data_IF_066398390934
#
_entry.id   IF_066398390934
#
_cell.length_a   1.000
_cell.length_b   1.000
_cell.length_c   1.000
_cell.angle_alpha   90.00
_cell.angle_beta   90.00
_cell.angle_gamma   90.00
#
_symmetry.space_group_name_H-M   'P 1'
#
loop_
_entity.id
_entity.type
_entity.pdbx_description
1 polymer ?
#
# COMPACT_ATOMS: atom_id res chain seq x y z
N UNK A 1 6.31 -6.45 10.79
CA UNK A 1 7.33 -5.35 11.14
C UNK A 1 8.86 -5.96 11.16
N UNK A 2 8.47 -6.84 12.68
CA UNK A 2 9.29 -7.51 13.52
C UNK A 2 10.46 -8.39 13.05
N UNK A 3 9.25 -9.46 12.07
CA UNK A 3 9.33 -10.61 11.02
C UNK A 3 10.59 -9.70 10.21
N UNK A 4 9.88 -9.01 9.34
CA UNK A 4 10.36 -8.32 8.09
C UNK A 4 12.25 -7.55 8.71
N UNK A 5 12.50 -6.93 9.80
CA UNK A 5 13.57 -6.50 10.95
C UNK A 5 14.94 -7.87 10.94
N UNK A 6 14.22 -8.95 11.31
CA UNK A 6 14.76 -10.06 11.62
C UNK A 6 15.03 -11.08 10.70
N UNK A 7 14.63 -11.02 9.49
CA UNK A 7 14.95 -11.85 8.40
C UNK A 7 15.60 -11.11 7.44
N UNK A 8 15.23 -9.37 7.59
CA UNK A 8 16.52 -8.73 6.40
C UNK A 8 17.65 -8.49 7.44
N UNK A 9 17.90 -8.44 8.78
CA UNK A 9 19.39 -8.66 9.73
C UNK A 9 20.29 -9.93 9.76
N UNK A 10 19.22 -11.35 9.21
CA UNK A 10 19.83 -12.67 9.32
C UNK A 10 20.19 -12.78 7.85
N UNK A 11 19.93 -11.58 6.77
CA UNK A 11 19.93 -12.06 5.47
C UNK A 11 21.39 -11.55 5.28
N UNK A 12 21.34 -9.81 6.19
CA UNK A 12 22.83 -9.07 6.25
C UNK A 12 23.98 -9.82 6.65
N UNK A 13 23.57 -10.41 7.88
CA UNK A 13 24.44 -11.29 8.61
C UNK A 13 24.97 -12.30 7.29
N UNK A 14 24.13 -12.87 6.57
CA UNK A 14 24.42 -14.13 5.95
C UNK A 14 25.11 -14.00 4.24
N UNK A 15 25.74 -12.17 4.22
CA UNK A 15 26.17 -11.52 2.84
C UNK A 15 25.06 -11.55 1.73
N UNK A 16 23.55 -12.22 2.36
CA UNK A 16 22.85 -12.21 0.75
C UNK A 16 22.33 -10.77 0.31
N UNK A 17 22.18 -9.94 1.40
CA UNK A 17 21.51 -8.50 1.17
C UNK A 17 22.88 -7.24 1.59
N UNK A 18 23.32 -6.26 0.40
CA UNK A 18 23.76 -5.36 1.13
C UNK A 18 22.38 -4.11 1.27
N UNK A 19 22.78 -3.38 2.59
CA UNK A 19 22.14 -2.07 2.43
C UNK A 19 22.65 -0.88 3.23
N UNK A 20 22.52 0.13 2.79
CA UNK A 20 23.65 1.03 3.86
C UNK A 20 23.61 0.81 5.33
N UNK A 21 24.96 1.34 6.17
CA UNK A 21 24.76 0.88 7.45
C UNK A 21 24.12 2.69 7.64
N UNK A 22 23.54 2.29 9.31
CA UNK A 22 23.15 3.37 9.99
C UNK A 22 23.68 4.92 10.12
N UNK A 23 23.28 5.47 9.18
CA UNK A 23 23.85 6.63 9.82
C UNK A 23 22.57 7.93 10.02
N UNK A 24 22.88 8.97 10.79
CA UNK A 24 21.85 10.24 11.18
C UNK A 24 21.04 10.78 10.11
N UNK A 25 22.05 10.58 8.74
CA UNK A 25 21.20 11.17 7.08
C UNK A 25 20.21 10.16 6.94
N UNK A 26 20.08 8.85 7.43
CA UNK A 26 19.21 8.08 6.92
C UNK A 26 17.65 8.10 7.69
N UNK A 27 17.56 8.84 8.82
CA UNK A 27 16.77 9.19 9.61
C UNK A 27 15.73 10.32 8.53
N UNK A 28 16.69 11.55 8.34
CA UNK A 28 15.88 12.51 7.80
C UNK A 28 15.72 12.13 6.18
N UNK A 29 16.54 11.61 5.68
CA UNK A 29 16.23 10.74 4.56
C UNK A 29 14.80 10.09 4.88
N UNK A 30 14.53 9.38 5.70
CA UNK A 30 13.50 8.57 5.68
C UNK A 30 11.84 9.55 6.17
N UNK A 31 12.18 10.52 7.05
CA UNK A 31 10.99 11.39 7.23
C UNK A 31 10.70 11.70 6.08
N UNK A 32 9.16 12.15 5.82
CA UNK A 32 8.31 11.45 7.11
C UNK A 32 7.20 10.54 6.85
N UNK A 33 7.83 9.28 5.60
CA UNK A 33 7.34 7.62 5.59
C UNK A 33 6.90 6.94 6.44
N UNK A 34 7.51 7.56 7.52
CA UNK A 34 7.00 6.01 9.04
C UNK A 34 5.76 6.89 9.59
N UNK A 35 5.39 8.30 9.70
CA UNK A 35 4.67 9.03 10.38
C UNK A 35 3.26 8.29 9.29
N UNK A 36 3.71 9.01 8.20
CA UNK A 36 2.19 8.61 7.11
C UNK A 36 2.26 7.21 7.31
N UNK A 37 2.53 6.04 7.44
CA UNK A 37 2.31 4.92 7.28
C UNK A 37 1.53 4.19 8.90
N UNK A 38 2.21 4.96 10.24
CA UNK A 38 1.39 5.08 11.45
C UNK A 38 -0.39 5.69 11.02
N UNK A 39 -0.36 6.67 10.23
CA UNK A 39 -1.55 7.16 9.96
C UNK A 39 -2.38 6.35 8.83
N UNK A 40 -1.73 5.66 8.14
CA UNK A 40 -2.25 4.83 7.53
C UNK A 40 -2.69 2.90 7.88
N UNK A 41 -1.90 2.81 8.97
CA UNK A 41 -2.18 2.11 10.30
C UNK A 41 -3.26 1.72 10.82
N UNK A 42 -3.67 3.18 11.79
CA UNK A 42 -4.92 3.47 12.43
C UNK A 42 -6.01 3.80 11.58
N UNK A 43 -5.99 4.76 10.32
CA UNK A 43 -7.06 5.06 9.89
C UNK A 43 -7.62 3.53 8.99
N UNK A 44 -6.80 2.97 8.72
CA UNK A 44 -6.73 0.96 8.11
C UNK A 44 -7.69 0.74 8.59
N UNK A 45 -7.36 0.43 10.23
CA UNK A 45 -7.61 -1.00 10.46
C UNK A 45 -8.62 -0.33 11.72
N UNK A 46 -9.31 1.41 12.17
CA UNK A 46 -10.05 2.13 12.35
C UNK A 46 -11.69 1.82 11.20
N UNK A 47 -11.23 1.77 10.35
CA UNK A 47 -12.15 1.68 8.82
C UNK A 47 -12.46 0.29 9.06
N UNK A 48 -11.82 -0.93 8.75
CA UNK A 48 -12.24 -1.92 9.05
C UNK A 48 -13.35 -2.52 10.14
N UNK A 49 -12.71 -2.11 11.25
CA UNK A 49 -14.15 -2.27 12.65
C UNK A 49 -15.13 -1.49 12.53
N UNK A 50 -15.59 -0.88 11.64
CA UNK A 50 -16.79 0.10 11.46
C UNK A 50 -17.70 -0.60 9.85
N UNK A 51 -16.68 -0.74 8.73
CA UNK A 51 -17.43 -0.98 7.62
C UNK A 51 -17.28 -2.38 7.31
N UNK A 52 -18.62 -2.78 6.90
CA UNK A 52 -18.63 -3.93 5.77
C UNK A 52 -17.50 -4.47 4.86
N UNK A 53 -16.79 -5.03 4.93
CA UNK A 53 -15.44 -5.55 3.93
C UNK A 53 -16.17 -5.09 2.71
N UNK A 54 -17.07 -4.96 1.77
CA UNK A 54 -17.05 -4.84 0.41
C UNK A 54 -17.28 -3.19 0.54
N UNK A 55 -17.87 -2.60 1.35
CA UNK A 55 -18.00 -1.34 1.26
C UNK A 55 -16.45 -0.26 1.47
N UNK A 56 -15.75 -1.05 2.26
CA UNK A 56 -14.31 -0.71 2.90
C UNK A 56 -13.67 -1.25 1.70
N UNK A 57 -13.97 -2.12 0.87
CA UNK A 57 -12.96 -2.36 -1.07
C UNK A 57 -13.67 -1.00 -1.61
N UNK A 58 -14.79 -0.90 -1.45
CA UNK A 58 -15.59 0.43 -2.61
C UNK A 58 -14.73 1.34 -1.99
N UNK A 59 -14.89 2.12 -1.12
CA UNK A 59 -14.33 3.48 -0.80
C UNK A 59 -12.69 3.39 -1.12
N UNK A 60 -12.06 2.15 -0.69
CA UNK A 60 -10.25 2.46 -0.99
C UNK A 60 -10.30 2.29 -2.09
N UNK A 61 -10.59 2.22 -2.81
CA UNK A 61 -10.89 2.78 -4.44
C UNK A 61 -10.50 4.06 -4.90
N UNK A 62 -11.13 4.84 -4.17
CA UNK A 62 -10.81 6.58 -4.16
C UNK A 62 -9.01 6.28 -4.14
N UNK A 63 -8.36 5.98 -3.36
CA UNK A 63 -6.87 5.90 -3.61
C UNK A 63 -5.94 6.19 -4.47
N UNK A 64 -7.15 5.19 -5.36
CA UNK A 64 -6.45 5.43 -7.09
C UNK A 64 -6.21 6.69 -7.64
N UNK A 65 -7.28 7.66 -7.04
CA UNK A 65 -7.62 8.97 -7.50
C UNK A 65 -6.18 9.86 -6.65
N UNK A 66 -6.13 9.80 -5.72
CA UNK A 66 -5.53 10.20 -4.68
C UNK A 66 -4.13 10.00 -5.16
N UNK A 67 -3.75 8.36 -5.58
CA UNK A 67 -2.67 8.25 -5.72
C UNK A 67 -2.01 8.47 -7.27
N UNK A 68 -3.10 9.00 -7.98
CA UNK A 68 -2.80 9.79 -9.07
C UNK A 68 -2.58 11.02 -8.97
N UNK A 69 -2.79 12.31 -8.46
CA UNK A 69 -2.91 13.43 -7.85
C UNK A 69 -1.69 13.46 -7.29
N UNK A 70 -1.08 12.66 -6.39
CA UNK A 70 -0.07 12.81 -5.53
C UNK A 70 1.33 12.34 -6.37
N UNK A 71 1.11 11.69 -7.57
CA UNK A 71 1.93 11.44 -8.54
C UNK A 71 2.33 12.51 -9.27
N UNK A 72 0.94 13.57 -9.58
CA UNK A 72 1.40 14.69 -10.14
C UNK A 72 2.34 15.37 -9.30
N UNK A 73 1.80 15.70 -8.22
CA UNK A 73 2.32 16.72 -7.12
C UNK A 73 3.42 16.55 -6.81
N UNK A 74 4.01 15.70 -6.71
CA UNK A 74 5.09 15.08 -6.06
C UNK A 74 6.06 14.31 -7.03
N UNK A 75 6.50 14.07 -8.38
CA UNK A 75 6.68 13.05 -8.79
C UNK A 75 6.54 14.19 -10.13
N UNK A 76 5.72 15.17 -10.46
CA UNK A 76 6.20 15.53 -11.61
C UNK A 76 5.49 14.85 -12.91
N UNK A 77 4.58 14.11 -12.74
CA UNK A 77 4.65 12.51 -13.69
C UNK A 77 2.98 12.93 -14.03
N UNK A 78 2.78 13.50 -15.39
CA UNK A 78 1.31 14.05 -15.88
C UNK A 78 0.94 12.75 -16.70
N UNK A 79 -0.35 11.85 -15.94
CA UNK A 79 -0.51 10.94 -16.86
C UNK A 79 -1.51 11.45 -17.73
N UNK A 80 -1.18 10.56 -18.91
CA UNK A 80 -1.73 10.78 -20.17
C UNK A 80 -3.40 10.85 -19.89
N UNK A 81 -4.21 11.77 -20.87
CA UNK A 81 -5.79 11.60 -20.65
C UNK A 81 -6.08 10.62 -21.03
N UNK A 82 -6.21 9.29 -21.73
CA UNK A 82 -5.96 8.03 -21.68
C UNK A 82 -6.25 7.58 -19.94
N UNK A 83 -5.53 7.58 -19.67
CA UNK A 83 -5.18 6.57 -18.32
C UNK A 83 -6.03 7.69 -17.53
N UNK A 84 -6.08 8.74 -17.29
CA UNK A 84 -7.16 9.49 -16.60
C UNK A 84 -8.50 9.17 -16.04
N UNK A 85 -9.06 8.66 -17.81
CA UNK A 85 -10.08 8.51 -18.20
C UNK A 85 -10.73 7.13 -17.65
N UNK A 86 -9.95 6.03 -17.71
CA UNK A 86 -9.74 5.14 -17.19
C UNK A 86 -9.85 4.88 -15.35
N UNK A 87 -8.94 5.90 -14.86
CA UNK A 87 -9.18 6.11 -13.22
C UNK A 87 -10.30 6.77 -12.76
N UNK A 88 -10.97 7.88 -14.10
CA UNK A 88 -12.43 8.06 -13.46
C UNK A 88 -13.17 7.00 -14.04
N UNK A 89 -13.27 6.04 -14.62
CA UNK A 89 -14.32 4.91 -14.73
C UNK A 89 -14.17 3.91 -13.44
N UNK A 90 -12.90 3.91 -12.60
CA UNK A 90 -12.88 3.24 -11.84
C UNK A 90 -13.43 3.50 -10.63
N UNK A 91 -13.31 5.15 -10.15
CA UNK A 91 -14.04 5.94 -9.23
C UNK A 91 -15.88 5.53 -9.73
N UNK A 92 -16.62 6.16 -10.86
CA UNK A 92 -17.42 5.72 -11.27
C UNK A 92 -18.02 4.91 -10.69
N UNK A 93 -17.63 3.80 -11.35
CA UNK A 93 -17.76 2.12 -10.47
C UNK A 93 -18.23 2.35 -9.12
N UNK A 94 -16.89 2.71 -8.27
CA UNK A 94 -17.06 2.92 -6.98
C UNK A 94 -17.86 3.48 -6.10
N UNK A 95 -18.65 4.49 -7.00
CA UNK A 95 -19.91 5.98 -6.26
C UNK A 95 -20.65 5.07 -6.62
N UNK A 96 -21.45 4.50 -7.31
CA UNK A 96 -22.47 3.82 -8.33
C UNK A 96 -22.53 2.82 -7.10
N UNK A 97 -21.59 1.47 -6.83
CA UNK A 97 -21.91 0.88 -5.42
C UNK A 97 -21.93 1.44 -3.85
N UNK A 98 -21.75 2.83 -4.16
CA UNK A 98 -21.56 3.61 -2.32
C UNK A 98 -23.09 4.07 -2.74
N UNK A 99 -23.31 4.55 -3.23
CA UNK A 99 -24.49 5.45 -3.40
C UNK A 99 -25.87 4.42 -2.98
N UNK A 100 -25.90 3.28 -2.89
CA UNK A 100 -27.46 2.47 -2.29
C UNK A 100 -26.52 1.83 -1.19
N UNK A 101 -26.00 2.33 -0.12
CA UNK A 101 -25.24 1.98 1.19
C UNK A 101 -26.30 1.61 2.27
N UNK A 102 -26.79 0.71 2.31
CA UNK A 102 -28.04 0.58 3.97
C UNK A 102 -27.86 1.00 5.13
N UNK A 103 -25.69 0.98 5.26
CA UNK A 103 -25.11 0.87 6.13
C UNK A 103 -24.39 2.04 6.20
N UNK A 104 -24.85 3.45 5.93
CA UNK A 104 -23.92 4.21 5.85
C UNK A 104 -23.56 4.70 7.16
N UNK A 105 -21.99 4.39 7.64
CA UNK A 105 -21.68 5.13 8.83
C UNK A 105 -21.04 6.02 8.15
N UNK A 106 -20.77 7.56 9.02
CA UNK A 106 -20.31 8.44 8.29
C UNK A 106 -19.06 8.46 8.85
N UNK A 107 -18.61 8.45 9.79
CA UNK A 107 -17.30 7.99 10.76
C UNK A 107 -16.77 6.97 9.93
N UNK A 108 -16.99 5.58 9.56
CA UNK A 108 -16.28 4.44 8.81
C UNK A 108 -15.83 4.98 7.67
N UNK A 109 -16.34 5.92 6.40
CA UNK A 109 -16.23 6.20 5.41
C UNK A 109 -14.88 7.68 5.43
N UNK A 110 -15.21 8.75 6.83
CA UNK A 110 -14.16 9.88 7.09
C UNK A 110 -12.85 8.16 7.23
N UNK A 111 -12.80 7.74 8.40
CA UNK A 111 -11.40 6.70 8.45
C UNK A 111 -11.07 6.35 7.45
N UNK A 112 -11.66 5.37 5.98
CA UNK A 112 -11.23 5.15 4.82
C UNK A 112 -11.02 6.02 3.85
N UNK A 113 -11.32 7.26 3.43
CA UNK A 113 -10.82 8.21 2.81
C UNK A 113 -9.37 8.83 3.43
N UNK A 114 -9.52 8.99 4.65
CA UNK A 114 -8.12 9.27 5.86
C UNK A 114 -7.32 8.43 5.05
N UNK A 115 -7.68 7.07 5.25
CA UNK A 115 -6.69 6.10 4.83
C UNK A 115 -6.30 5.95 3.82
N UNK A 116 -6.71 6.72 2.83
CA UNK A 116 -7.04 6.63 1.60
C UNK A 116 -5.64 7.46 1.13
N UNK A 117 -6.13 8.46 1.45
CA UNK A 117 -4.93 9.64 1.59
C UNK A 117 -3.49 8.81 1.83
N UNK A 118 -3.37 8.95 3.08
CA UNK A 118 -2.00 8.63 4.21
C UNK A 118 -1.72 6.96 3.05
N UNK A 119 -2.21 6.27 2.43
CA UNK A 119 -1.93 5.07 1.54
C UNK A 119 -1.59 6.04 -0.12
N UNK A 120 -2.09 6.56 -0.48
CA UNK A 120 -1.38 7.40 -1.75
C UNK A 120 -0.19 7.80 -1.54
N UNK A 121 0.03 9.14 -0.45
CA UNK A 121 1.10 9.30 0.32
C UNK A 121 1.73 8.65 0.62
N UNK A 122 1.91 7.60 0.82
CA UNK A 122 2.88 6.30 1.14
C UNK A 122 3.35 5.34 -0.10
N UNK A 123 2.70 5.39 -1.16
CA UNK A 123 3.13 4.49 -2.29
C UNK A 123 4.16 5.78 -3.16
N UNK A 124 3.76 6.95 -2.63
CA UNK A 124 4.35 7.96 -3.94
C UNK A 124 5.56 8.58 -3.21
N UNK A 125 5.47 8.72 -1.96
CA UNK A 125 6.91 9.10 -1.31
C UNK A 125 7.70 7.97 -1.17
N UNK A 126 7.07 5.92 -1.41
CA UNK A 126 8.36 5.36 -1.62
C UNK A 126 8.56 5.10 -2.46
N UNK A 127 7.87 5.18 -3.96
CA UNK A 127 8.35 5.32 -4.81
C UNK A 127 9.43 6.75 -5.34
N UNK A 128 9.16 8.12 -4.97
CA UNK A 128 10.08 8.82 -5.02
C UNK A 128 11.62 8.54 -4.32
N UNK A 129 11.33 8.04 -3.31
CA UNK A 129 13.02 7.38 -2.38
C UNK A 129 13.22 6.17 -3.06
N UNK A 130 12.84 5.45 -3.72
CA UNK A 130 13.12 4.24 -4.33
C UNK A 130 13.80 4.99 -6.03
N UNK A 131 13.37 5.78 -6.88
CA UNK A 131 13.85 6.22 -7.87
C UNK A 131 15.31 7.48 -7.28
N UNK A 132 15.19 7.90 -5.96
CA UNK A 132 16.39 8.99 -5.77
C UNK A 132 17.66 7.99 -5.63
N UNK A 133 17.83 6.56 -5.44
CA UNK A 133 18.20 5.46 -5.22
C UNK A 133 19.27 5.72 -4.05
N UNK A 134 18.52 6.78 -3.06
CA UNK A 134 19.84 7.05 -1.90
C UNK A 134 19.82 5.65 -0.93
N UNK A 135 18.98 4.98 -0.72
CA UNK A 135 19.15 3.88 0.45
C UNK A 135 18.53 2.52 -0.53
N UNK A 136 18.54 2.65 -1.50
CA UNK A 136 17.85 1.01 -2.40
C UNK A 136 16.59 0.63 -1.94
N UNK A 137 16.33 -0.61 -2.42
CA UNK A 137 15.10 -1.29 -2.12
C UNK A 137 14.97 -1.97 -0.52
N UNK A 138 16.52 -2.72 -0.09
CA UNK A 138 16.42 -3.26 1.19
C UNK A 138 16.60 -2.23 2.59
N UNK A 139 17.25 -0.90 2.09
CA UNK A 139 17.66 -0.32 2.68
C UNK A 139 16.06 0.39 3.31
N UNK A 140 15.31 1.04 2.04
CA UNK A 140 14.28 1.46 2.65
C UNK A 140 13.35 0.71 3.02
N UNK A 141 13.08 -0.86 3.13
CA UNK A 141 12.47 -1.88 3.59
C UNK A 141 12.69 -2.07 4.82
N UNK A 142 14.14 -1.93 5.70
CA UNK A 142 14.40 -2.18 6.29
C UNK A 142 14.45 -1.05 7.69
N UNK A 143 14.63 0.15 7.04
CA UNK A 143 14.60 1.41 8.00
C UNK A 143 13.13 2.09 8.07
N UNK A 144 12.39 1.54 6.96
CA UNK A 144 10.79 1.70 6.90
C UNK A 144 10.37 0.78 8.00
N UNK A 145 10.60 -0.30 8.41
CA UNK A 145 10.37 -1.13 9.57
C UNK A 145 11.15 -0.54 10.77
N UNK A 146 12.11 -0.48 11.13
CA UNK A 146 12.65 -0.69 11.93
C UNK A 146 12.03 0.58 12.56
N UNK A 147 11.96 2.18 11.92
CA UNK A 147 11.65 3.24 12.56
C UNK A 147 10.06 3.13 12.52
N UNK A 148 9.08 2.10 12.22
CA UNK A 148 7.20 1.92 12.75
C UNK A 148 7.61 1.08 13.73
N UNK A 149 8.58 0.40 14.02
CA UNK A 149 8.32 -0.90 15.03
C UNK A 149 8.07 -0.09 16.69
N UNK A 150 9.24 1.08 16.99
CA UNK A 150 8.61 1.93 18.13
C UNK A 150 6.93 2.58 18.37
N UNK A 151 6.89 2.97 17.46
CA UNK A 151 6.20 3.87 17.04
C UNK A 151 4.46 3.49 17.36
N UNK A 152 4.69 2.09 16.83
CA UNK A 152 3.48 0.96 16.30
C UNK A 152 3.31 -0.22 17.75
N UNK A 153 4.60 -0.20 18.38
CA UNK A 153 4.74 -0.76 19.63
C UNK A 153 4.16 0.39 20.95
N UNK A 154 4.61 1.68 21.09
CA UNK A 154 3.77 2.47 22.25
C UNK A 154 2.52 2.78 21.95
N UNK A 155 1.92 2.98 20.30
CA UNK A 155 0.51 3.02 20.19
C UNK A 155 0.06 1.65 20.63
N UNK A 156 0.14 0.28 20.30
CA UNK A 156 -0.26 -0.31 21.15
C UNK A 156 -0.37 -0.73 22.44
N UNK A 157 0.85 -0.40 23.31
CA UNK A 157 0.99 -0.48 24.41
C UNK A 157 -0.39 0.61 24.92
N UNK A 158 -0.44 1.81 24.40
CA UNK A 158 -1.55 2.82 24.95
C UNK A 158 -3.24 2.42 24.95
N UNK A 159 -3.24 1.54 23.94
CA UNK A 159 -4.98 0.72 24.03
C UNK A 159 -5.12 -0.15 24.60
N UNK A 160 -3.62 -0.89 25.03
CA UNK A 160 -3.84 -1.99 25.99
C UNK A 160 -3.98 -3.01 25.23
N UNK A 161 -3.57 -3.25 23.97
CA UNK A 161 -3.73 -4.09 22.64
C UNK A 161 -2.62 -4.82 23.15
N UNK A 162 -0.97 -5.08 23.85
CA UNK A 162 -0.06 -5.59 24.41
C UNK A 162 -0.55 -6.37 25.11
N UNK A 163 -1.59 -6.22 26.30
CA UNK A 163 -2.03 -6.83 27.91
C UNK A 163 -2.69 -7.82 26.96
N UNK A 164 -3.91 -7.35 26.56
CA UNK A 164 -5.05 -8.75 25.83
C UNK A 164 -3.53 -9.54 24.79
N UNK A 165 -2.49 -9.24 23.86
CA UNK A 165 -1.59 -10.19 23.01
C UNK A 165 -1.37 -11.15 24.53
N UNK A 166 -0.75 -10.62 25.25
CA UNK A 166 0.19 -11.57 26.05
C UNK A 166 -1.39 -12.44 27.18
N UNK A 167 -1.93 -12.20 27.16
CA UNK A 167 -3.02 -12.66 28.03
C UNK A 167 -3.64 -13.63 27.00
N UNK A 168 -3.33 -13.96 25.70
CA UNK A 168 -4.23 -14.99 24.77
C UNK A 168 -3.28 -16.27 25.38
N UNK A 169 -4.39 -17.00 25.67
CA UNK A 169 -4.23 -18.71 26.01
C UNK A 169 -3.79 -19.40 24.47
N UNK A 170 -4.32 -19.01 23.66
CA UNK A 170 -3.64 -19.65 22.44
C UNK A 170 -2.03 -19.75 22.45
N UNK A 171 -1.45 -19.04 22.76
CA UNK A 171 0.58 -19.41 22.85
C UNK A 171 0.67 -20.58 23.22
N UNK A 172 0.20 -21.21 23.61
CA UNK A 172 0.38 -22.71 24.55
C UNK A 172 0.02 -24.04 23.23
N UNK A 173 -1.00 -23.34 22.18
CA UNK A 173 -0.97 -24.10 21.11
C UNK A 173 0.00 -24.03 20.04
N UNK A 174 0.55 -25.18 19.50
CA UNK A 174 1.70 -25.18 18.50
C UNK A 174 0.57 -24.97 17.18
N UNK A 175 -0.10 -25.37 17.26
CA UNK A 175 -0.78 -25.03 15.51
C UNK A 175 -1.41 -24.06 15.60
N UNK A 176 -2.01 -23.14 16.52
CA UNK A 176 -1.71 -21.77 16.29
C UNK A 176 -0.82 -20.77 16.21
N UNK A 177 0.44 -21.16 17.16
CA UNK A 177 1.59 -21.01 16.60
C UNK A 177 2.78 -20.97 15.88
N UNK A 178 2.49 -21.93 15.26
CA UNK A 178 2.92 -22.28 13.72
C UNK A 178 2.22 -21.30 12.72
N UNK A 179 0.85 -21.51 12.58
CA UNK A 179 0.17 -20.74 11.36
C UNK A 179 -0.11 -19.04 11.80
N UNK A 180 0.79 -18.81 13.02
CA UNK A 180 0.90 -17.02 13.77
C UNK A 180 2.47 -16.77 12.83
N UNK A 181 3.16 -17.00 13.06
CA UNK A 181 4.07 -17.42 12.24
C UNK A 181 4.70 -17.14 11.24
N UNK A 182 3.89 -18.36 10.52
CA UNK A 182 3.38 -18.39 8.92
C UNK A 182 3.47 -17.28 8.54
N UNK A 183 2.15 -16.53 9.05
CA UNK A 183 1.03 -15.11 8.44
C UNK A 183 2.22 -14.11 8.77
N UNK A 184 3.33 -14.07 9.64
CA UNK A 184 4.31 -12.94 9.77
C UNK A 184 5.59 -13.27 8.77
N UNK A 185 5.70 -14.57 8.10
CA UNK A 185 6.62 -14.39 7.09
C UNK A 185 5.87 -13.87 5.88
N UNK A 186 5.08 -14.69 5.25
CA UNK A 186 4.16 -14.11 4.34
C UNK A 186 3.76 -12.72 4.34
N UNK A 187 3.27 -12.06 6.03
CA UNK A 187 3.69 -10.57 5.43
C UNK A 187 4.71 -9.71 5.43
N UNK A 188 5.91 -10.61 5.66
CA UNK A 188 7.10 -9.86 4.59
C UNK A 188 7.19 -10.10 3.40
N UNK A 189 6.74 -10.84 3.16
CA UNK A 189 6.98 -11.49 1.53
C UNK A 189 6.06 -10.18 0.62
N UNK A 190 5.06 -10.27 1.35
CA UNK A 190 4.04 -9.03 0.73
C UNK A 190 4.53 -7.82 0.88
N UNK A 191 5.18 -7.33 1.72
CA UNK A 191 5.95 -6.07 2.08
C UNK A 191 6.61 -6.22 0.82
N UNK A 192 7.76 -6.79 0.64
CA UNK A 192 8.85 -7.11 -0.25
C UNK A 192 8.45 -7.14 -1.51
N UNK A 193 7.33 -8.15 -1.92
CA UNK A 193 6.97 -8.06 -3.29
C UNK A 193 5.87 -6.46 -3.57
N UNK A 194 5.89 -5.82 -2.92
CA UNK A 194 5.08 -4.35 -3.08
C UNK A 194 5.68 -3.45 -3.23
N UNK A 195 7.00 -3.48 -2.72
CA UNK A 195 8.12 -2.37 -3.12
C UNK A 195 9.19 -2.97 -4.22
N UNK A 196 9.10 -4.29 -4.52
CA UNK A 196 9.57 -4.95 -5.59
C UNK A 196 8.40 -3.99 -6.99
N UNK A 197 7.21 -4.15 -6.59
CA UNK A 197 6.23 -3.68 -7.88
C UNK A 197 6.34 -2.31 -7.86
N UNK A 198 6.89 -1.68 -7.08
CA UNK A 198 7.14 -0.01 -7.13
C UNK A 198 7.90 0.34 -7.47
N UNK A 199 9.10 -0.33 -7.83
CA UNK A 199 10.52 -0.01 -7.85
C UNK A 199 10.45 -0.29 -9.56
N UNK A 200 9.68 -1.66 -10.43
CA UNK A 200 9.65 -2.04 -11.71
C UNK A 200 8.26 -0.71 -12.29
N UNK A 201 7.19 -0.79 -11.03
CA UNK A 201 6.14 0.04 -12.20
C UNK A 201 6.06 1.66 -11.21
N UNK A 202 5.12 2.48 -11.72
CA UNK A 202 4.59 3.63 -11.42
C UNK A 202 4.01 3.50 -10.06
N UNK A 203 3.92 4.23 -9.14
CA UNK A 203 3.28 3.98 -7.53
C UNK A 203 1.35 4.29 -8.03
N UNK A 204 0.53 4.43 -8.72
CA UNK A 204 -0.13 4.37 -9.52
C UNK A 204 -0.40 2.67 -10.04
N UNK A 205 0.44 2.60 -11.14
CA UNK A 205 0.16 0.92 -11.33
C UNK A 205 -0.06 0.32 -10.56
N UNK A 206 0.94 0.84 -8.92
CA UNK A 206 0.53 -0.04 -8.05
C UNK A 206 -0.53 -0.20 -7.08
N UNK A 207 -0.75 1.38 -7.13
CA UNK A 207 -2.28 0.87 -6.45
C UNK A 207 -2.78 0.68 -7.04
N UNK A 208 -3.43 0.32 -8.46
CA UNK A 208 -4.06 -0.68 -9.82
C UNK A 208 -4.40 -1.84 -8.99
N UNK A 209 -3.11 -2.62 -9.20
CA UNK A 209 -2.55 -3.77 -8.88
C UNK A 209 -3.35 -4.28 -7.68
N UNK A 210 -2.55 -3.37 -6.50
CA UNK A 210 -3.30 -3.31 -5.55
C UNK A 210 -4.85 -3.65 -5.07
N UNK A 211 -5.45 -2.92 -5.54
CA UNK A 211 -6.82 -2.76 -5.72
C UNK A 211 -7.71 -4.17 -6.59
N UNK A 212 -6.76 -4.36 -7.47
CA UNK A 212 -7.03 -5.20 -8.63
C UNK A 212 -7.05 -6.80 -7.50
N UNK A 213 -5.77 -6.98 -6.65
CA UNK A 213 -5.58 -7.90 -5.98
C UNK A 213 -6.40 -8.01 -4.56
N UNK A 214 -7.02 -6.94 -3.95
CA UNK A 214 -7.74 -6.24 -3.31
C UNK A 214 -9.14 -7.20 -3.77
N UNK A 215 -9.92 -7.04 -4.64
CA UNK A 215 -10.74 -7.23 -5.61
C UNK A 215 -11.15 -8.79 -5.89
N UNK A 216 -10.17 -9.80 -6.00
CA UNK A 216 -10.00 -10.95 -6.15
C UNK A 216 -10.00 -11.54 -4.65
N UNK A 217 -9.22 -11.21 -3.67
CA UNK A 217 -9.65 -11.33 -1.85
C UNK A 217 -10.72 -11.38 -1.42
N UNK A 218 -11.45 -10.29 -1.89
CA UNK A 218 -13.25 -10.09 -1.29
C UNK A 218 -14.27 -11.10 -2.59
N UNK A 219 -13.51 -11.57 -3.59
CA UNK A 219 -14.36 -12.85 -4.28
C UNK A 219 -14.16 -13.90 -3.66
N UNK A 220 -13.21 -14.31 -3.22
CA UNK A 220 -12.57 -15.23 -2.71
C UNK A 220 -13.18 -15.17 -1.06
N UNK A 221 -13.29 -14.59 -0.02
CA UNK A 221 -14.12 -13.74 0.74
C UNK A 221 -15.82 -14.13 0.84
N UNK A 222 -16.25 -14.25 -0.11
CA UNK A 222 -17.59 -13.86 -0.67
C UNK A 222 -18.13 -15.44 -1.13
N UNK A 223 -17.20 -16.22 -1.14
CA UNK A 223 -17.23 -17.76 -1.17
C UNK A 223 -17.13 -18.63 -0.46
N UNK A 224 -16.10 -18.41 0.28
CA UNK A 224 -15.69 -18.91 1.85
C UNK A 224 -16.05 -18.79 2.38
N UNK A 225 -16.33 -17.44 3.08
CA UNK A 225 -16.74 -16.58 4.23
C UNK A 225 -18.12 -16.74 4.87
N UNK A 226 -19.15 -17.08 4.41
CA UNK A 226 -20.28 -17.33 4.77
C UNK A 226 -21.16 -15.82 4.82
N UNK A 227 -20.25 -14.95 5.74
CA UNK A 227 -20.75 -13.65 6.27
C UNK A 227 -20.83 -12.69 5.02
N UNK A 228 -20.92 -12.65 3.52
CA UNK A 228 -20.81 -11.91 3.06
C UNK A 228 -22.44 -11.16 2.45
N UNK A 229 -23.03 -10.15 2.56
CA UNK A 229 -24.06 -9.85 2.39
C UNK A 229 -24.18 -9.16 1.19
N UNK A 230 -24.80 -10.00 -0.21
CA UNK A 230 -24.85 -9.58 -1.53
C UNK A 230 -25.90 -8.39 -1.49
N UNK A 231 -25.19 -7.63 -2.20
CA UNK A 231 -25.89 -6.54 -2.71
C UNK A 231 -25.72 -6.29 -4.27
N UNK A 232 -26.32 -6.58 -5.41
CA UNK A 232 -26.32 -5.87 -6.77
C UNK A 232 -25.94 -5.13 -7.27
N UNK A 233 -25.93 -4.05 -6.39
CA UNK A 233 -25.16 -2.17 -6.92
C UNK A 233 -23.86 -2.66 -6.44
N UNK A 234 -23.11 -2.90 -5.03
CA UNK A 234 -21.67 -3.36 -4.83
C UNK A 234 -21.23 -4.58 -5.87
N UNK A 235 -21.96 -5.25 -6.28
CA UNK A 235 -21.60 -6.58 -7.29
C UNK A 235 -21.08 -5.46 -9.02
N UNK A 236 -22.54 -4.77 -9.45
CA UNK A 236 -22.09 -4.07 -10.36
C UNK A 236 -21.21 -2.94 -9.97
N UNK A 237 -20.90 -1.96 -8.98
CA UNK A 237 -19.34 -1.34 -8.86
C UNK A 237 -18.40 -2.13 -9.18
N UNK A 238 -18.60 -3.04 -8.23
CA UNK A 238 -16.89 -3.84 -8.54
C UNK A 238 -16.88 -4.56 -9.44
N UNK A 239 -17.52 -4.89 -10.35
CA UNK A 239 -17.25 -5.50 -11.82
C UNK A 239 -16.58 -4.09 -12.93
N UNK A 240 -17.45 -3.00 -12.91
CA UNK A 240 -17.14 -1.67 -13.51
C UNK A 240 -15.69 -1.34 -13.28
N UNK A 241 -15.63 -1.37 -12.14
CA UNK A 241 -13.94 -1.12 -11.19
C UNK A 241 -12.90 -2.19 -12.07
N UNK A 242 -13.25 -3.33 -12.09
CA UNK A 242 -12.77 -4.22 -12.56
C UNK A 242 -12.30 -4.12 -13.89
N UNK A 243 -13.31 -3.74 -14.46
CA UNK A 243 -13.28 -3.60 -16.20
C UNK A 243 -11.86 -2.26 -16.45
N UNK A 244 -12.39 -1.41 -15.42
CA UNK A 244 -11.56 0.15 -15.72
C UNK A 244 -9.91 -0.22 -15.17
N UNK A 245 -9.72 -1.39 -14.09
CA UNK A 245 -8.40 -1.83 -13.99
C UNK A 245 -7.67 -2.77 -14.29
N UNK A 246 -8.58 -3.57 -15.51
CA UNK A 246 -7.91 -4.32 -16.69
C UNK A 246 -7.99 -3.63 -17.68
N UNK A 247 -8.72 -2.00 -18.12
CA UNK A 247 -8.58 -1.24 -19.45
C UNK A 247 -7.20 -0.35 -19.18
N UNK A 248 -7.01 0.20 -17.86
CA UNK A 248 -5.82 0.58 -17.13
C UNK A 248 -4.01 -0.15 -17.48
N UNK A 249 -4.31 -1.35 -17.29
CA UNK A 249 -3.50 -2.34 -16.62
C UNK A 249 -2.78 -2.91 -18.87
N UNK A 250 -3.74 -3.27 -19.34
CA UNK A 250 -3.76 -3.01 -20.20
C UNK A 250 -2.87 -1.73 -21.66
N UNK A 251 -3.83 -0.26 -21.72
CA UNK A 251 -3.39 0.48 -21.85
C UNK A 251 -1.59 0.78 -21.05
N UNK A 252 -1.49 0.73 -20.04
CA UNK A 252 -0.30 0.86 -19.67
C UNK A 252 0.95 -0.36 -20.20
N UNK A 253 0.91 -1.77 -20.26
CA UNK A 253 1.77 -2.18 -20.76
C UNK A 253 1.61 -2.57 -22.64
N UNK A 254 0.74 -1.82 -23.02
CA UNK A 254 0.67 -2.03 -24.30
C UNK A 254 1.39 -0.27 -25.33
N UNK A 255 1.27 0.59 -24.16
CA UNK A 255 2.39 1.84 -24.17
C UNK A 255 3.91 1.35 -23.99
N UNK A 256 4.43 1.07 -24.87
CA UNK A 256 6.11 1.19 -25.11
C UNK A 256 6.30 2.45 -24.85
N UNK A 257 6.32 3.17 -23.14
CA UNK A 257 6.82 4.35 -22.94
C UNK A 257 8.58 4.20 -23.91
N UNK A 258 8.64 5.46 -24.72
CA UNK A 258 9.84 5.52 -24.90
C UNK A 258 11.41 5.83 -23.68
N UNK A 259 11.84 5.14 -23.89
CA UNK A 259 12.66 5.31 -22.25
C UNK A 259 13.28 6.58 -21.94
N UNK A 260 12.87 6.85 -20.48
CA UNK A 260 12.94 8.26 -20.30
C UNK A 260 14.78 8.80 -20.64
N UNK A 261 14.53 9.92 -21.08
CA UNK A 261 15.78 10.40 -21.22
C UNK A 261 17.28 10.77 -19.94
N UNK A 262 17.47 9.63 -19.61
CA UNK A 262 18.57 10.05 -18.65
C UNK A 262 19.23 10.96 -19.25
N UNK A 263 18.79 11.75 -17.77
CA UNK A 263 19.86 13.43 -17.87
C UNK A 263 21.28 13.15 -18.35
N UNK A 264 21.11 13.56 -19.65
CA UNK A 264 22.85 13.58 -20.43
C UNK A 264 23.19 14.49 -19.49
N UNK A 265 24.08 14.33 -18.43
CA UNK A 265 24.84 15.09 -17.49
C UNK A 265 25.25 16.43 -18.57
N UNK A 266 24.88 17.62 -18.21
CA UNK A 266 25.58 18.41 -18.74
C UNK A 266 26.89 18.43 -19.19
N UNK A 267 27.41 18.21 -20.27
CA UNK A 267 28.91 18.75 -20.97
C UNK A 267 29.47 19.84 -20.80
N UNK A 268 30.22 20.17 -19.65
CA UNK A 268 30.64 21.38 -19.24
C UNK A 268 30.83 21.65 -20.31
N UNK A 269 30.01 22.62 -21.53
CA UNK A 269 31.26 23.69 -22.19
C UNK A 269 31.66 24.58 -22.30
N UNK A 270 33.52 24.53 -21.95
CA UNK A 270 34.55 24.80 -21.78
C UNK A 270 35.54 25.01 -23.33
N UNK A 271 34.75 25.99 -23.51
CA UNK A 271 35.49 26.83 -24.72
C UNK A 271 37.37 27.24 -24.22
N UNK A 272 38.05 27.14 -24.73
CA UNK A 272 39.15 28.13 -24.93
C UNK A 272 40.45 26.84 -25.99
#
# INVERSE_FOLDING_TARGET
MTATVVVLFVAKRLKIVDYPEFSPDIVNKIWPLPLIYVGNLIFGLGGTKRLSLPMFTVLRRFSILFTMIGEKLILGNNPPFTIQLTVYTMILGSIIAALNDISFDAVGYFFVLSNNVFTAANGVYVKKKLDSKDLGKYGLLFYNSLFMLPFATSFSWFNGDLDKAMAYEGWSDLWFTVQFIMSCIMGFILMYSVMLCTQYNSALTTTIIGCLKNIFVTYLGMIIGGDYVFSIYNFAGLNISIAGSIVYSWVTFRRKDPPKPELLKAAPTSNV
#
